data_IF_387629875133
#
_entry.id   IF_387629875133
#
_cell.length_a   1.000
_cell.length_b   1.000
_cell.length_c   1.000
_cell.angle_alpha   90.00
_cell.angle_beta   90.00
_cell.angle_gamma   90.00
#
_symmetry.space_group_name_H-M   'P 1'
#
loop_
_entity.id
_entity.type
_entity.pdbx_description
1 polymer ?
#
# COMPACT_ATOMS: atom_id res chain seq x y z
N UNK A 1 -11.15 -11.19 0.08
CA UNK A 1 -9.88 -10.77 -0.57
C UNK A 1 -10.34 -9.17 -1.38
N UNK A 2 -11.76 -9.08 -1.77
CA UNK A 2 -11.57 -8.32 -2.92
C UNK A 2 -12.41 -6.56 -2.45
N UNK A 3 -12.78 -6.96 -0.87
CA UNK A 3 -13.86 -5.29 -1.04
C UNK A 3 -12.55 -4.27 -0.64
N UNK A 4 -12.38 -3.73 0.02
CA UNK A 4 -11.09 -2.88 0.41
C UNK A 4 -9.92 -2.40 -0.41
N UNK A 5 -9.71 -3.43 -1.27
CA UNK A 5 -8.65 -3.20 -2.55
C UNK A 5 -9.65 -2.46 -3.60
N UNK A 6 -10.69 -2.57 -4.08
CA UNK A 6 -11.45 -1.82 -4.72
C UNK A 6 -11.83 -0.17 -4.32
N UNK A 7 -12.04 -0.38 -2.89
CA UNK A 7 -12.91 0.64 -2.48
C UNK A 7 -11.61 2.15 -2.75
N UNK A 8 -10.39 1.33 -1.90
CA UNK A 8 -8.88 1.78 -2.26
C UNK A 8 -8.78 2.99 -3.10
N UNK A 9 -9.01 1.65 -4.32
CA UNK A 9 -8.59 2.33 -5.62
C UNK A 9 -9.81 3.25 -6.09
N UNK A 10 -10.74 3.01 -5.74
CA UNK A 10 -11.92 4.14 -6.31
C UNK A 10 -11.93 4.99 -5.60
N UNK A 11 -11.10 5.35 -4.32
CA UNK A 11 -10.83 6.86 -3.83
C UNK A 11 -9.45 7.40 -5.09
N UNK A 12 -8.83 6.37 -5.48
CA UNK A 12 -7.16 6.81 -5.98
C UNK A 12 -7.82 7.61 -6.92
N UNK A 13 -8.55 6.87 -8.11
CA UNK A 13 -8.88 7.62 -9.22
C UNK A 13 -9.75 8.70 -9.27
N UNK A 14 -10.16 8.87 -7.95
CA UNK A 14 -11.12 10.20 -7.83
C UNK A 14 -10.19 11.51 -7.45
N UNK A 15 -9.17 11.22 -6.88
CA UNK A 15 -8.28 12.13 -6.50
C UNK A 15 -8.24 12.02 -5.23
N UNK A 16 -8.86 11.28 -4.13
CA UNK A 16 -9.50 11.10 -2.76
C UNK A 16 -8.53 10.54 -1.97
N UNK A 17 -6.96 11.07 -1.97
CA UNK A 17 -6.27 10.47 -1.47
C UNK A 17 -5.83 10.33 -0.16
N UNK A 18 -6.51 11.50 0.47
CA UNK A 18 -6.55 11.36 2.11
C UNK A 18 -7.32 9.94 2.70
N UNK A 19 -8.84 9.85 2.19
CA UNK A 19 -9.35 9.00 2.42
C UNK A 19 -8.83 7.32 1.91
N UNK A 20 -8.04 7.26 0.79
CA UNK A 20 -7.53 6.17 0.55
C UNK A 20 -6.53 5.93 2.02
N UNK A 21 -5.48 6.84 1.89
CA UNK A 21 -4.86 6.65 2.84
C UNK A 21 -5.15 6.02 4.60
N UNK A 22 -5.99 6.72 4.81
CA UNK A 22 -6.84 6.45 6.08
C UNK A 22 -7.76 5.20 6.31
N UNK A 23 -8.44 5.00 5.11
CA UNK A 23 -9.06 3.42 4.89
C UNK A 23 -8.00 2.30 4.84
N UNK A 24 -6.45 2.85 4.06
CA UNK A 24 -5.44 1.72 3.76
C UNK A 24 -5.04 1.81 5.61
N UNK A 25 -4.88 2.70 6.39
CA UNK A 25 -4.33 2.44 7.45
C UNK A 25 -5.03 1.35 8.23
N UNK A 26 -6.64 1.95 8.70
CA UNK A 26 -7.51 1.13 9.36
C UNK A 26 -7.32 -0.48 9.12
N UNK A 27 -7.08 -1.01 7.88
CA UNK A 27 -7.37 -2.24 7.26
C UNK A 27 -5.93 -3.32 8.16
N UNK A 28 -6.03 -3.91 9.19
CA UNK A 28 -5.08 -4.59 10.06
C UNK A 28 -4.30 -5.72 8.92
N UNK A 29 -4.90 -6.36 7.80
CA UNK A 29 -4.71 -7.53 6.93
C UNK A 29 -3.76 -6.60 5.41
N UNK A 30 -2.70 -6.06 5.30
CA UNK A 30 -2.12 -4.93 4.70
C UNK A 30 -1.52 -6.42 3.46
N UNK A 31 -1.92 -7.07 2.65
CA UNK A 31 -1.22 -8.25 1.16
C UNK A 31 -0.01 -7.35 0.65
N UNK A 32 0.55 -8.06 0.00
CA UNK A 32 1.53 -7.66 -1.40
C UNK A 32 0.12 -6.22 -1.98
N UNK A 33 -0.38 -6.86 -2.52
CA UNK A 33 -1.73 -6.88 -3.57
C UNK A 33 -2.52 -5.63 -3.16
N UNK A 34 -3.16 -4.95 -1.99
CA UNK A 34 -2.90 -3.94 -1.10
C UNK A 34 -1.96 -2.68 -1.06
N UNK A 35 -0.97 -2.93 -1.10
CA UNK A 35 0.14 -1.97 -1.48
C UNK A 35 0.65 -1.47 -2.81
N UNK A 36 0.49 -2.82 -3.40
CA UNK A 36 0.74 -2.36 -5.41
C UNK A 36 -0.29 -1.53 -5.85
N UNK A 37 -1.42 -2.05 -5.62
CA UNK A 37 -2.61 -1.44 -5.84
C UNK A 37 -2.47 0.34 -4.93
N UNK A 38 -2.58 0.65 -4.10
CA UNK A 38 -1.98 2.04 -3.85
C UNK A 38 -1.12 2.74 -4.32
N UNK A 39 0.12 2.36 -4.24
CA UNK A 39 1.63 3.15 -5.05
C UNK A 39 0.92 3.13 -6.46
N UNK A 40 0.44 1.77 -7.35
CA UNK A 40 0.19 2.41 -8.35
C UNK A 40 -0.91 3.26 -8.89
N UNK A 41 -2.07 3.36 -8.20
CA UNK A 41 -2.82 4.64 -7.86
C UNK A 41 -2.40 5.55 -7.86
N UNK A 42 -1.11 6.23 -6.72
CA UNK A 42 -0.95 7.10 -6.26
C UNK A 42 0.37 7.57 -7.18
N UNK A 43 1.27 7.01 -8.24
CA UNK A 43 1.98 7.31 -9.20
C UNK A 43 0.34 7.75 -10.44
N UNK A 44 -0.29 7.06 -10.49
CA UNK A 44 -1.01 7.39 -12.01
C UNK A 44 -1.60 9.13 -11.34
N UNK A 45 -2.12 9.42 -10.31
CA UNK A 45 -2.50 10.79 -9.93
C UNK A 45 -1.41 11.43 -9.84
N UNK A 46 0.08 11.20 -10.31
CA UNK A 46 1.15 12.33 -10.06
C UNK A 46 1.49 12.43 -8.44
N UNK A 47 1.13 11.91 -7.42
CA UNK A 47 1.46 11.77 -6.06
C UNK A 47 2.40 10.79 -5.64
N UNK A 48 3.84 11.42 -6.64
CA UNK A 48 4.94 10.33 -6.84
C UNK A 48 5.54 10.19 -5.48
N UNK A 49 5.81 11.20 -4.63
CA UNK A 49 6.79 11.51 -3.62
C UNK A 49 6.11 10.48 -2.70
N UNK A 50 4.72 10.65 -2.33
CA UNK A 50 3.56 9.77 -1.59
C UNK A 50 4.23 8.20 -2.04
N UNK A 51 4.34 8.31 -3.16
CA UNK A 51 3.63 6.40 -3.87
C UNK A 51 5.69 6.18 -3.06
N UNK A 52 6.48 7.16 -3.63
CA UNK A 52 7.39 6.33 -2.68
C UNK A 52 7.65 6.32 -1.61
N UNK A 53 7.31 7.09 -0.67
CA UNK A 53 7.17 6.88 0.86
C UNK A 53 6.91 5.61 1.05
N UNK A 54 5.37 5.69 0.40
CA UNK A 54 4.52 4.23 1.08
C UNK A 54 5.30 2.78 0.15
N UNK A 55 6.52 2.86 -0.83
CA UNK A 55 7.10 1.99 -1.07
C UNK A 55 7.98 1.49 -0.04
N UNK A 56 8.97 2.17 0.27
CA UNK A 56 9.53 1.99 1.35
C UNK A 56 9.10 1.86 2.84
N UNK A 57 7.72 2.04 3.23
CA UNK A 57 7.30 1.82 3.95
C UNK A 57 6.63 0.15 4.07
N UNK A 58 6.76 -0.18 3.08
CA UNK A 58 6.26 -1.45 2.47
C UNK A 58 7.34 -2.21 2.53
N UNK A 59 8.17 -1.88 2.19
CA UNK A 59 9.84 -2.71 1.99
C UNK A 59 10.19 -2.87 3.78
N UNK A 60 9.79 -2.25 4.15
CA UNK A 60 10.43 -1.73 5.82
C UNK A 60 9.64 -3.22 6.56
N UNK A 61 8.08 -3.02 6.28
CA UNK A 61 7.42 -4.29 6.96
C UNK A 61 7.32 -5.63 6.09
N UNK A 62 7.88 -5.73 4.98
CA UNK A 62 7.64 -6.73 4.06
C UNK A 62 9.67 -7.49 3.98
N UNK A 63 10.33 -6.71 4.45
CA UNK A 63 11.45 -6.36 4.01
C UNK A 63 12.02 -7.24 5.96
N UNK A 64 11.72 -6.22 6.84
CA UNK A 64 11.67 -7.23 8.23
C UNK A 64 10.80 -8.55 8.39
N UNK A 65 10.07 -9.05 7.13
CA UNK A 65 9.42 -10.69 6.93
C UNK A 65 10.44 -11.28 6.64
N UNK A 66 11.72 -11.01 5.69
CA UNK A 66 12.14 -11.73 4.81
C UNK A 66 13.52 -11.54 5.66
N UNK A 67 13.75 -10.91 6.17
CA UNK A 67 15.21 -10.82 7.39
C UNK A 67 15.31 -12.41 7.99
N UNK A 68 13.64 -12.62 8.62
CA UNK A 68 13.79 -13.32 9.77
C UNK A 68 13.68 -14.94 9.32
N UNK A 69 13.41 -14.88 7.92
CA UNK A 69 13.01 -15.94 7.55
C UNK A 69 14.37 -16.77 6.83
N UNK A 70 15.40 -15.74 6.44
CA UNK A 70 16.96 -16.23 6.33
C UNK A 70 17.61 -16.90 7.51
N UNK A 71 17.20 -16.40 8.68
CA UNK A 71 17.78 -16.45 10.23
C UNK A 71 17.48 -18.02 10.51
N UNK A 72 16.60 -18.70 10.03
CA UNK A 72 15.43 -20.23 10.41
C UNK A 72 16.61 -21.22 9.54
N UNK A 73 16.96 -21.03 8.40
CA UNK A 73 17.73 -21.81 7.70
C UNK A 73 19.33 -22.29 8.05
#
# INVERSE_FOLDING_TARGET
MASWTAIIYGYVRKGRKEEALELFLRVHLKNLFAWTALISGLIQSGNGVDAVGLFVKMRSIVGASANLAMLEI
#
